data_IF_352582648786
#
_entry.id   IF_352582648786
#
_cell.length_a   1.000
_cell.length_b   1.000
_cell.length_c   1.000
_cell.angle_alpha   90.00
_cell.angle_beta   90.00
_cell.angle_gamma   90.00
#
_symmetry.space_group_name_H-M   'P 1'
#
loop_
_entity.id
_entity.type
_entity.pdbx_description
1 polymer ?
#
# COMPACT_ATOMS: atom_id res chain seq x y z
N UNK A 1 -34.39 17.05 -53.87
CA UNK A 1 -34.99 18.12 -53.66
C UNK A 1 -34.67 18.72 -52.58
N UNK A 2 -33.81 19.53 -52.40
CA UNK A 2 -33.41 20.34 -51.61
C UNK A 2 -32.75 21.80 -51.65
N UNK A 3 -33.46 22.08 -52.04
CA UNK A 3 -33.55 23.65 -52.06
C UNK A 3 -33.33 24.60 -51.17
N UNK A 4 -32.29 25.25 -51.42
CA UNK A 4 -32.04 26.46 -50.62
C UNK A 4 -32.30 26.69 -49.26
N UNK A 5 -31.89 25.91 -47.84
CA UNK A 5 -31.76 26.88 -46.80
C UNK A 5 -30.43 27.73 -46.36
N UNK A 6 -31.04 28.87 -46.69
CA UNK A 6 -30.08 30.23 -46.45
C UNK A 6 -29.10 29.87 -45.43
N UNK A 7 -27.65 30.44 -45.87
CA UNK A 7 -26.91 30.14 -44.66
C UNK A 7 -27.30 30.77 -43.14
N UNK A 8 -28.31 31.36 -42.99
CA UNK A 8 -28.57 31.66 -41.83
C UNK A 8 -29.43 30.34 -40.97
N UNK A 9 -30.26 30.22 -42.26
CA UNK A 9 -30.98 28.55 -41.28
C UNK A 9 -29.93 27.84 -41.20
N UNK A 10 -28.81 27.35 -42.01
CA UNK A 10 -28.12 26.17 -41.49
C UNK A 10 -27.34 26.79 -40.39
N UNK A 11 -26.95 27.90 -40.44
CA UNK A 11 -26.20 27.90 -39.11
C UNK A 11 -27.02 28.19 -37.65
N UNK A 12 -28.41 28.56 -38.05
CA UNK A 12 -29.16 28.29 -36.86
C UNK A 12 -29.89 27.05 -36.03
N UNK A 13 -29.33 25.94 -37.16
CA UNK A 13 -29.77 24.18 -37.27
C UNK A 13 -28.40 23.98 -36.41
N UNK A 14 -27.15 24.48 -36.91
CA UNK A 14 -25.83 23.77 -36.63
C UNK A 14 -25.71 24.12 -34.84
N UNK A 15 -26.35 25.52 -34.68
CA UNK A 15 -26.07 26.36 -33.15
C UNK A 15 -26.78 25.72 -32.61
N UNK A 16 -28.20 24.99 -32.51
CA UNK A 16 -29.14 24.84 -31.93
C UNK A 16 -29.02 22.90 -31.51
N UNK A 17 -28.25 22.45 -32.48
CA UNK A 17 -27.90 21.00 -32.71
C UNK A 17 -26.57 21.39 -31.68
N UNK A 18 -25.53 22.09 -31.82
CA UNK A 18 -24.65 22.41 -30.59
C UNK A 18 -25.04 22.91 -29.13
N UNK A 19 -26.21 23.25 -29.14
CA UNK A 19 -26.44 24.07 -27.57
C UNK A 19 -27.37 22.32 -27.10
N UNK A 20 -27.75 21.66 -27.97
CA UNK A 20 -28.59 20.42 -27.41
C UNK A 20 -27.84 19.29 -27.28
N UNK A 21 -26.30 19.58 -28.05
CA UNK A 21 -25.42 18.50 -27.89
C UNK A 21 -24.62 18.81 -26.10
N UNK A 22 -24.57 20.18 -26.06
CA UNK A 22 -24.16 20.75 -24.72
C UNK A 22 -24.67 20.67 -23.60
N UNK A 23 -26.26 20.99 -23.88
CA UNK A 23 -27.43 20.42 -22.92
C UNK A 23 -27.02 19.22 -22.55
N UNK A 24 -27.01 18.19 -23.45
CA UNK A 24 -27.39 16.89 -23.01
C UNK A 24 -26.16 16.28 -22.22
N UNK A 25 -24.86 16.76 -23.31
CA UNK A 25 -23.49 16.04 -22.35
C UNK A 25 -23.47 16.63 -20.99
N UNK A 26 -24.02 17.93 -20.75
CA UNK A 26 -23.98 18.48 -19.10
C UNK A 26 -25.13 17.81 -18.17
N UNK A 27 -26.16 17.19 -18.56
CA UNK A 27 -27.16 16.37 -18.19
C UNK A 27 -27.08 15.40 -17.92
N UNK A 28 -26.01 14.33 -18.37
CA UNK A 28 -25.32 12.89 -18.78
C UNK A 28 -23.99 12.94 -17.77
N UNK A 29 -23.28 14.14 -17.71
CA UNK A 29 -22.61 13.88 -16.65
C UNK A 29 -23.07 13.86 -15.19
N UNK A 30 -23.43 12.74 -14.72
CA UNK A 30 -23.58 12.03 -13.31
C UNK A 30 -23.01 12.83 -12.43
N UNK A 31 -23.25 13.32 -11.34
CA UNK A 31 -21.98 14.09 -10.26
C UNK A 31 -21.25 13.07 -9.77
N UNK A 32 -21.35 11.27 -9.95
CA UNK A 32 -20.57 10.60 -10.15
C UNK A 32 -19.37 10.72 -10.83
N UNK A 33 -19.44 11.33 -11.95
CA UNK A 33 -18.22 11.44 -12.97
C UNK A 33 -17.25 12.66 -12.91
N UNK A 34 -17.79 13.59 -12.17
CA UNK A 34 -16.97 14.94 -11.68
C UNK A 34 -15.93 14.74 -10.93
N UNK A 35 -14.79 14.75 -11.48
CA UNK A 35 -13.02 14.64 -10.76
C UNK A 35 -13.78 14.92 -9.20
N UNK A 36 -13.50 14.24 -8.40
CA UNK A 36 -12.19 14.97 -6.77
C UNK A 36 -11.48 15.51 -6.91
N UNK A 37 -11.75 16.85 -6.59
CA UNK A 37 -10.46 17.94 -5.79
C UNK A 37 -9.26 17.13 -4.95
N UNK A 38 -7.66 17.18 -5.98
CA UNK A 38 -7.14 16.97 -4.54
C UNK A 38 -7.11 17.20 -3.14
N UNK A 39 -6.63 16.25 -2.27
CA UNK A 39 -6.85 16.77 -0.89
C UNK A 39 -5.77 17.32 -0.83
N UNK A 40 -5.42 18.37 0.20
CA UNK A 40 -4.06 18.91 0.67
C UNK A 40 -3.76 17.81 2.24
N UNK A 41 -2.91 17.47 1.00
CA UNK A 41 -2.61 16.43 2.77
C UNK A 41 -1.19 16.80 2.76
N UNK A 42 -0.78 17.17 4.30
CA UNK A 42 0.19 17.28 4.39
C UNK A 42 1.94 16.32 4.43
N UNK A 43 2.81 17.05 3.85
CA UNK A 43 3.75 16.04 3.49
C UNK A 43 3.94 15.01 4.96
N UNK A 44 4.51 13.74 4.51
CA UNK A 44 4.69 12.37 4.97
C UNK A 44 6.41 13.04 5.25
N UNK A 45 6.45 12.53 6.34
CA UNK A 45 8.40 12.94 7.21
C UNK A 45 8.66 11.20 6.70
N UNK A 46 9.69 11.35 5.76
CA UNK A 46 10.88 10.62 5.62
C UNK A 46 11.28 10.41 7.55
N UNK A 47 11.13 8.63 8.44
CA UNK A 47 11.20 8.20 8.59
C UNK A 47 12.66 7.82 9.26
N UNK A 48 13.83 7.37 7.82
CA UNK A 48 14.50 6.97 8.40
C UNK A 48 14.39 5.69 7.99
N UNK A 49 13.38 4.79 7.73
CA UNK A 49 13.53 3.70 7.94
C UNK A 49 14.24 2.73 6.85
N UNK A 50 14.93 1.68 7.06
CA UNK A 50 16.05 1.07 5.57
C UNK A 50 15.88 0.07 5.89
N UNK A 51 15.58 -0.19 3.91
CA UNK A 51 15.74 -1.98 4.16
C UNK A 51 16.89 -2.99 3.53
N UNK A 52 17.06 -3.97 4.16
CA UNK A 52 18.06 -4.79 4.15
C UNK A 52 17.42 -6.02 3.56
N UNK A 53 18.73 -7.06 3.43
CA UNK A 53 18.01 -8.42 3.43
C UNK A 53 19.44 -9.50 3.88
N UNK A 54 18.57 -10.14 4.76
CA UNK A 54 20.06 -11.10 5.45
C UNK A 54 20.45 -12.42 4.01
N UNK A 55 21.30 -13.03 4.33
CA UNK A 55 21.83 -13.37 3.50
C UNK A 55 20.93 -15.34 3.09
N UNK A 56 19.76 -15.16 4.09
CA UNK A 56 18.81 -16.22 3.92
C UNK A 56 17.58 -15.30 3.24
N UNK A 57 17.78 -14.44 2.64
CA UNK A 57 16.85 -13.50 1.96
C UNK A 57 15.23 -13.10 2.87
N UNK A 58 15.45 -12.60 3.76
CA UNK A 58 14.59 -12.63 5.22
C UNK A 58 14.89 -10.50 4.80
N UNK A 59 13.88 -9.85 4.74
CA UNK A 59 13.61 -9.00 4.54
C UNK A 59 13.16 -8.14 5.40
N UNK A 60 14.72 -7.19 6.05
CA UNK A 60 14.75 -6.08 7.53
C UNK A 60 14.53 -4.87 6.90
N UNK A 61 13.52 -4.60 7.96
CA UNK A 61 13.49 -3.21 7.95
C UNK A 61 14.49 -2.38 9.33
N UNK A 62 14.85 -1.39 9.47
CA UNK A 62 15.20 -0.85 10.51
C UNK A 62 15.57 0.49 10.39
N UNK A 63 15.14 1.23 11.48
CA UNK A 63 15.20 2.55 11.66
C UNK A 63 15.94 2.76 12.94
N UNK A 64 17.01 3.79 13.23
CA UNK A 64 17.67 4.49 14.15
C UNK A 64 16.88 5.49 15.07
N UNK A 65 16.94 5.71 15.86
CA UNK A 65 16.18 5.85 17.13
C UNK A 65 16.79 6.23 18.12
N UNK A 66 16.45 7.72 18.55
CA UNK A 66 16.80 8.31 20.46
C UNK A 66 15.88 7.38 21.51
N UNK A 67 16.19 6.45 21.45
CA UNK A 67 15.40 5.55 22.49
C UNK A 67 16.46 4.71 23.35
N UNK A 68 16.00 4.35 24.71
CA UNK A 68 17.37 3.44 25.82
C UNK A 68 16.80 2.04 25.24
N UNK A 69 15.77 1.58 24.32
CA UNK A 69 15.71 -0.23 23.69
C UNK A 69 15.39 -0.03 22.67
N UNK A 70 15.80 -1.40 22.43
CA UNK A 70 15.54 -1.49 20.68
C UNK A 70 14.17 -2.32 20.86
N UNK A 71 13.35 -2.01 19.85
CA UNK A 71 11.78 -2.61 19.80
C UNK A 71 11.74 -3.19 18.62
N UNK A 72 11.35 -4.43 18.73
CA UNK A 72 11.32 -5.71 17.79
C UNK A 72 10.45 -6.17 17.30
N UNK A 73 9.59 -6.34 16.23
CA UNK A 73 8.24 -6.75 15.33
C UNK A 73 8.84 -7.44 14.43
N UNK A 74 8.43 -8.99 14.53
CA UNK A 74 8.27 -9.79 13.27
C UNK A 74 6.96 -10.06 13.02
N UNK A 75 6.47 -10.57 11.64
CA UNK A 75 5.38 -10.84 11.57
C UNK A 75 5.54 -11.90 10.10
N UNK A 76 4.98 -13.15 10.24
CA UNK A 76 5.40 -14.34 9.21
C UNK A 76 3.84 -15.14 9.05
N UNK A 77 3.45 -16.19 8.41
CA UNK A 77 3.20 -16.94 8.11
C UNK A 77 2.11 -17.38 9.55
N UNK A 78 1.24 -18.10 9.31
CA UNK A 78 0.58 -18.69 10.36
C UNK A 78 -0.23 -17.56 11.20
N UNK A 79 -0.45 -16.37 10.91
CA UNK A 79 -0.63 -15.10 11.84
C UNK A 79 0.62 -15.18 12.89
N UNK A 80 1.59 -15.66 12.12
CA UNK A 80 3.10 -15.53 13.20
C UNK A 80 2.81 -13.98 14.17
N UNK A 81 3.31 -13.38 15.14
CA UNK A 81 3.53 -12.20 15.43
C UNK A 81 4.51 -12.23 17.04
N UNK A 82 5.43 -11.51 16.83
CA UNK A 82 5.98 -11.49 17.44
C UNK A 82 6.60 -9.74 18.15
N UNK A 83 6.19 -9.20 19.02
CA UNK A 83 6.60 -7.56 19.00
C UNK A 83 7.38 -7.99 20.62
N UNK A 84 8.53 -7.76 20.58
CA UNK A 84 9.12 -6.98 21.85
C UNK A 84 10.09 -5.89 21.90
N UNK A 85 10.66 -5.57 22.95
CA UNK A 85 11.65 -4.75 23.51
C UNK A 85 12.71 -5.15 24.21
N UNK A 86 14.09 -4.69 24.39
CA UNK A 86 15.09 -4.86 25.02
C UNK A 86 15.74 -3.77 25.17
N UNK A 87 16.62 -3.91 26.00
CA UNK A 87 17.41 -2.59 26.92
C UNK A 87 18.48 -3.05 25.61
N UNK A 88 18.90 -1.71 25.35
CA UNK A 88 20.00 -1.44 24.33
C UNK A 88 21.50 -1.60 24.44
N UNK A 89 21.32 -1.21 25.91
CA UNK A 89 22.61 -1.79 26.93
C UNK A 89 22.43 -3.53 26.88
N UNK A 90 23.43 -4.07 26.47
CA UNK A 90 22.96 -5.52 26.21
C UNK A 90 21.97 -6.63 25.58
N UNK A 91 22.26 -5.69 24.47
CA UNK A 91 20.65 -6.36 23.85
C UNK A 91 21.61 -7.44 23.47
N UNK A 92 22.14 -8.22 23.14
CA UNK A 92 22.35 -9.83 22.84
C UNK A 92 22.10 -10.61 23.72
N UNK A 93 22.80 -10.27 25.26
CA UNK A 93 22.23 -11.01 26.32
C UNK A 93 20.30 -11.02 26.90
N UNK A 94 20.17 -9.94 26.74
CA UNK A 94 18.38 -9.88 26.56
C UNK A 94 18.21 -10.50 25.56
N UNK A 95 18.37 -10.81 24.53
CA UNK A 95 17.42 -11.52 23.20
C UNK A 95 17.92 -12.87 23.41
N UNK A 96 18.93 -13.20 24.11
CA UNK A 96 19.11 -14.80 24.48
C UNK A 96 18.18 -15.19 24.99
N UNK A 97 18.24 -14.56 26.24
CA UNK A 97 17.14 -14.49 27.03
C UNK A 97 15.78 -14.78 27.19
N UNK A 98 15.12 -13.89 26.56
CA UNK A 98 13.87 -13.49 26.38
C UNK A 98 13.28 -14.40 24.90
N UNK A 99 13.95 -14.60 23.77
CA UNK A 99 13.83 -15.37 22.72
C UNK A 99 13.65 -17.19 22.92
N UNK A 100 12.89 -17.68 22.65
CA UNK A 100 13.09 -18.95 22.71
C UNK A 100 13.28 -19.07 21.49
N UNK A 101 14.41 -20.46 21.57
CA UNK A 101 14.74 -21.03 19.75
C UNK A 101 13.85 -21.93 19.15
N UNK A 102 13.18 -21.84 18.24
CA UNK A 102 12.72 -22.75 17.38
C UNK A 102 12.99 -23.63 16.75
N UNK A 103 12.75 -24.95 16.36
CA UNK A 103 13.18 -25.38 15.58
C UNK A 103 12.91 -25.42 13.66
N UNK A 104 11.59 -24.80 13.98
CA UNK A 104 10.89 -25.45 12.67
C UNK A 104 11.11 -23.61 12.01
N UNK A 105 11.72 -23.83 10.49
CA UNK A 105 11.72 -22.68 10.23
C UNK A 105 10.23 -21.81 9.85
N UNK A 106 10.15 -20.65 9.68
CA UNK A 106 8.95 -19.82 9.68
C UNK A 106 9.29 -18.63 8.73
N UNK A 107 8.43 -18.47 7.90
CA UNK A 107 8.55 -17.34 6.87
C UNK A 107 7.91 -15.87 6.90
N UNK A 108 8.93 -14.84 7.36
CA UNK A 108 8.59 -13.40 8.08
C UNK A 108 9.43 -12.57 7.38
N UNK A 109 8.77 -11.44 7.54
CA UNK A 109 9.71 -10.43 7.63
C UNK A 109 9.63 -9.68 9.13
N UNK A 110 10.90 -8.89 8.98
CA UNK A 110 11.28 -8.16 10.64
C UNK A 110 11.77 -6.64 10.88
N UNK A 111 11.30 -6.26 11.43
CA UNK A 111 11.16 -4.69 11.86
C UNK A 111 12.45 -4.67 13.36
N UNK A 112 13.14 -3.53 13.50
CA UNK A 112 14.09 -3.32 14.05
C UNK A 112 13.93 -1.81 14.55
N UNK A 113 13.99 -1.38 15.77
CA UNK A 113 14.12 0.41 16.18
C UNK A 113 14.17 0.61 16.97
N UNK A 114 15.20 1.26 17.14
CA UNK A 114 16.47 1.69 18.34
C UNK A 114 17.66 2.78 18.30
N UNK A 115 18.08 2.62 19.51
CA UNK A 115 19.58 3.36 19.29
C UNK A 115 20.91 3.04 18.91
N UNK A 116 20.67 2.05 17.96
CA UNK A 116 21.96 1.42 17.78
C UNK A 116 22.12 1.82 16.37
N UNK A 117 23.57 1.07 15.96
CA UNK A 117 24.11 1.81 14.26
C UNK A 117 23.37 0.56 13.25
N UNK A 118 23.75 1.22 12.42
CA UNK A 118 23.19 0.08 11.09
C UNK A 118 23.94 -1.27 11.32
N UNK A 119 24.96 -1.42 11.52
CA UNK A 119 25.86 -2.71 11.91
C UNK A 119 25.17 -3.17 12.88
N UNK A 120 25.39 -2.82 13.67
CA UNK A 120 24.81 -3.71 15.53
C UNK A 120 23.47 -3.61 15.30
N UNK A 121 22.30 -3.12 14.15
CA UNK A 121 20.87 -3.30 13.90
C UNK A 121 20.97 -4.69 12.76
N UNK A 122 21.69 -4.97 11.97
CA UNK A 122 22.13 -5.92 11.30
C UNK A 122 22.56 -7.53 11.80
N UNK A 123 23.12 -7.26 12.74
CA UNK A 123 24.20 -7.65 13.88
C UNK A 123 22.65 -8.89 14.61
N UNK A 124 21.63 -7.87 15.53
CA UNK A 124 20.84 -7.91 15.93
C UNK A 124 19.83 -8.65 14.82
N UNK A 125 19.24 -8.06 14.25
CA UNK A 125 18.86 -9.37 13.15
C UNK A 125 18.79 -10.37 12.70
N UNK A 126 20.71 -10.53 12.46
CA UNK A 126 20.90 -11.55 11.77
C UNK A 126 20.75 -13.01 13.26
N UNK A 127 21.23 -12.44 14.48
CA UNK A 127 20.68 -13.13 15.73
C UNK A 127 19.35 -13.54 15.70
N UNK A 128 18.31 -12.54 15.45
CA UNK A 128 17.01 -12.96 15.69
C UNK A 128 16.44 -14.05 14.42
N UNK A 129 17.13 -13.78 13.14
CA UNK A 129 16.91 -14.30 12.03
C UNK A 129 16.97 -16.12 12.70
N UNK A 130 18.37 -16.22 12.68
CA UNK A 130 18.76 -17.86 13.22
C UNK A 130 18.35 -18.17 14.36
N UNK A 131 18.07 -17.36 15.66
CA UNK A 131 17.65 -17.99 16.77
C UNK A 131 15.73 -18.43 16.48
N UNK A 132 15.15 -17.63 15.51
CA UNK A 132 13.74 -17.87 15.44
C UNK A 132 13.78 -18.86 13.62
N UNK A 133 14.38 -19.34 13.52
CA UNK A 133 14.34 -19.61 12.03
C UNK A 133 13.65 -19.23 11.18
N UNK A 134 14.37 -18.07 10.66
CA UNK A 134 13.38 -17.22 9.57
C UNK A 134 13.66 -17.36 8.81
N UNK A 135 13.13 -17.42 7.89
CA UNK A 135 13.30 -17.64 6.17
C UNK A 135 12.72 -16.84 5.37
N UNK A 136 13.10 -16.23 4.32
CA UNK A 136 12.43 -15.29 3.45
C UNK A 136 10.84 -15.67 2.89
N UNK A 137 10.18 -14.67 3.00
CA UNK A 137 8.42 -14.35 2.50
C UNK A 137 7.94 -14.97 1.45
N UNK A 138 7.05 -15.76 0.90
CA UNK A 138 6.18 -15.81 -0.13
C UNK A 138 6.89 -14.57 -1.16
N UNK A 139 7.25 -14.47 -2.18
CA UNK A 139 7.50 -13.32 -3.09
C UNK A 139 6.15 -13.37 -3.77
N UNK A 140 5.18 -11.90 -3.34
CA UNK A 140 3.79 -12.08 -4.02
C UNK A 140 3.98 -11.87 -5.39
N UNK A 141 2.88 -13.07 -6.17
CA UNK A 141 2.95 -13.06 -7.40
C UNK A 141 3.79 -11.73 -8.26
N UNK A 142 4.55 -11.18 -9.11
CA UNK A 142 5.00 -10.25 -9.71
C UNK A 142 3.84 -9.03 -10.06
N UNK A 143 3.02 -9.95 -10.84
CA UNK A 143 1.65 -9.41 -11.21
C UNK A 143 0.74 -8.29 -9.88
N UNK A 144 0.41 -9.68 -9.11
CA UNK A 144 0.09 -8.53 -8.11
C UNK A 144 0.60 -7.35 -7.07
N UNK A 145 1.73 -7.09 -7.16
CA UNK A 145 2.90 -6.60 -6.86
C UNK A 145 2.66 -5.31 -7.53
N UNK A 146 2.90 -5.39 -9.06
CA UNK A 146 2.63 -4.69 -9.69
C UNK A 146 1.36 -3.62 -9.80
N UNK A 147 0.09 -4.81 -10.38
CA UNK A 147 -1.33 -3.42 -9.95
C UNK A 147 -1.17 -3.29 -9.02
N UNK A 148 -0.38 -3.67 -7.62
CA UNK A 148 -1.06 -3.31 -6.31
C UNK A 148 0.20 -1.45 -6.20
N UNK A 149 1.23 -1.81 -6.86
CA UNK A 149 1.74 -0.25 -6.91
C UNK A 149 1.53 0.85 -7.71
N UNK A 150 0.71 -0.11 -9.19
CA UNK A 150 0.23 1.15 -10.10
C UNK A 150 -1.16 1.60 -9.20
N UNK A 151 -2.09 1.08 -8.59
CA UNK A 151 -2.96 1.17 -8.27
C UNK A 151 -3.10 1.31 -6.63
N UNK A 152 -2.72 1.88 -6.00
CA UNK A 152 -2.34 1.48 -4.46
C UNK A 152 -3.43 1.95 -3.69
N UNK A 153 -4.27 3.01 -3.99
CA UNK A 153 -5.37 3.63 -3.52
C UNK A 153 -6.39 2.49 -3.73
N UNK A 154 -6.52 2.03 -4.80
CA UNK A 154 -7.59 1.47 -5.38
C UNK A 154 -7.41 -0.41 -4.76
N UNK A 155 -6.08 -0.52 -4.24
CA UNK A 155 -5.56 -2.28 -3.63
C UNK A 155 -5.99 -1.85 -2.10
N UNK A 156 -6.06 -0.45 -1.58
CA UNK A 156 -6.12 -0.43 -0.15
C UNK A 156 -7.61 -0.42 0.26
N UNK A 157 -8.36 0.52 -0.66
CA UNK A 157 -9.59 0.22 -0.60
C UNK A 157 -10.19 -1.61 -0.40
N UNK A 158 -9.58 -2.05 -1.47
CA UNK A 158 -10.14 -3.77 -1.32
C UNK A 158 -9.11 -4.41 0.08
N UNK A 159 -8.30 -3.73 0.62
CA UNK A 159 -7.81 -4.29 2.51
C UNK A 159 -8.57 -3.77 3.12
N UNK A 160 -9.59 -2.62 2.89
CA UNK A 160 -10.09 -2.24 3.96
C UNK A 160 -11.35 -3.20 4.22
N UNK A 161 -12.16 -3.53 2.81
CA UNK A 161 -13.17 -4.06 2.74
C UNK A 161 -13.09 -5.71 3.43
N UNK A 162 -11.37 -5.96 3.34
CA UNK A 162 -11.19 -7.48 4.47
C UNK A 162 -10.77 -7.40 5.54
N UNK A 163 -10.60 -6.13 6.07
CA UNK A 163 -9.77 -5.97 7.49
C UNK A 163 -8.85 -6.24 7.07
N UNK A 164 -7.94 -5.75 6.06
CA UNK A 164 -6.72 -5.79 5.95
C UNK A 164 -5.87 -4.34 6.04
N UNK A 165 -4.37 -4.89 5.75
CA UNK A 165 -4.19 -3.76 6.28
C UNK A 165 -3.38 -2.72 5.25
N UNK A 166 -2.57 -2.32 5.49
CA UNK A 166 -2.12 -0.69 3.75
C UNK A 166 -1.38 -1.43 2.68
N UNK A 167 -0.71 -2.40 3.69
CA UNK A 167 1.04 -3.02 2.93
C UNK A 167 0.51 -4.97 2.50
N UNK A 168 -0.48 -5.11 2.81
CA UNK A 168 -1.12 -6.65 2.52
C UNK A 168 -1.15 -6.40 1.01
N UNK A 169 -1.30 -7.65 0.12
CA UNK A 169 -1.73 -7.72 -1.06
C UNK A 169 -2.81 -7.94 -1.11
N UNK A 170 -4.02 -7.01 -1.87
CA UNK A 170 -5.08 -6.72 -2.10
C UNK A 170 -5.60 -7.61 -2.91
N UNK A 171 -7.30 -8.56 -2.49
CA UNK A 171 -8.04 -9.48 -3.41
C UNK A 171 -9.05 -8.69 -3.93
N UNK A 172 -9.25 -8.45 -5.14
CA UNK A 172 -10.54 -7.89 -5.15
C UNK A 172 -11.37 -8.69 -5.08
N UNK A 173 -12.92 -8.08 -4.68
CA UNK A 173 -13.95 -8.43 -3.89
C UNK A 173 -15.06 -8.35 -5.34
N UNK A 174 -16.43 -8.60 -4.85
CA UNK A 174 -17.24 -8.03 -6.33
C UNK A 174 -18.41 -7.09 -5.52
N UNK A 175 -17.99 -6.07 -4.95
CA UNK A 175 -18.20 -5.06 -4.27
C UNK A 175 -18.45 -3.77 -6.12
N UNK A 176 -19.67 -2.96 -6.06
CA UNK A 176 -19.32 -2.24 -6.93
C UNK A 176 -18.62 -0.99 -6.82
N UNK A 177 -17.96 -0.30 -7.30
CA UNK A 177 -17.46 1.00 -7.51
C UNK A 177 -18.16 1.71 -6.89
N UNK A 178 -17.10 2.34 -5.53
CA UNK A 178 -17.68 3.70 -4.76
C UNK A 178 -18.25 4.22 -5.18
N UNK A 179 -19.58 5.00 -4.47
CA UNK A 179 -19.92 6.23 -5.02
C UNK A 179 -18.81 7.54 -4.74
N UNK A 180 -19.08 8.72 -5.38
CA UNK A 180 -18.17 9.98 -5.57
C UNK A 180 -17.96 10.48 -3.67
N UNK A 181 -19.25 10.19 -3.09
CA UNK A 181 -19.06 10.81 -1.65
C UNK A 181 -18.32 9.84 -0.82
N UNK A 182 -18.50 8.49 -1.27
CA UNK A 182 -18.20 7.50 0.02
C UNK A 182 -16.34 7.19 -0.50
N UNK A 183 -15.89 7.56 -1.80
CA UNK A 183 -14.50 7.94 -1.90
C UNK A 183 -13.80 9.12 -1.43
N UNK A 184 -14.76 10.12 -1.11
CA UNK A 184 -14.02 11.40 -1.05
C UNK A 184 -14.07 11.27 0.59
N UNK A 185 -14.72 10.54 0.86
CA UNK A 185 -14.88 10.13 2.63
C UNK A 185 -13.32 9.32 2.98
N UNK A 186 -13.38 8.18 2.44
CA UNK A 186 -12.70 7.48 2.15
C UNK A 186 -11.09 7.76 2.27
N UNK A 187 -10.65 8.29 0.94
CA UNK A 187 -9.64 8.94 1.14
C UNK A 187 -9.17 10.11 2.25
N UNK A 188 -10.50 11.14 2.59
CA UNK A 188 -10.08 11.68 3.95
C UNK A 188 -9.34 11.10 4.91
N UNK A 189 -10.45 9.78 5.01
CA UNK A 189 -9.75 8.68 6.04
C UNK A 189 -8.60 8.14 6.10
N UNK A 190 -8.56 7.50 5.24
CA UNK A 190 -7.17 7.10 5.36
C UNK A 190 -6.15 7.90 5.21
N UNK A 191 -5.82 9.09 4.81
CA UNK A 191 -4.67 9.86 4.58
C UNK A 191 -4.70 10.03 6.24
N UNK A 192 -5.46 10.60 7.37
CA UNK A 192 -5.60 10.97 8.53
C UNK A 192 -5.03 9.80 9.47
N UNK A 193 -5.64 8.68 8.73
CA UNK A 193 -5.18 7.28 9.79
C UNK A 193 -3.47 6.87 9.30
N UNK A 194 -3.27 7.07 8.13
CA UNK A 194 -1.91 6.48 7.64
C UNK A 194 -0.94 7.06 8.32
N UNK A 195 -1.09 8.85 7.83
CA UNK A 195 -0.29 9.46 8.87
C UNK A 195 -0.19 9.58 10.35
N UNK A 196 -1.13 9.51 10.48
CA UNK A 196 -1.25 9.17 12.27
C UNK A 196 -0.32 8.05 13.05
N UNK A 197 -0.61 6.75 12.10
CA UNK A 197 0.01 5.79 12.26
C UNK A 197 2.08 5.38 12.23
N UNK A 198 1.96 6.26 10.72
CA UNK A 198 3.41 6.34 10.36
C UNK A 198 4.35 7.27 11.44
N UNK A 199 3.50 8.30 12.01
CA UNK A 199 4.43 8.95 12.74
C UNK A 199 4.13 8.65 14.16
N UNK A 200 4.22 7.64 14.56
CA UNK A 200 4.02 7.12 15.96
C UNK A 200 4.61 5.79 16.10
N UNK A 201 5.98 6.14 16.43
CA UNK A 201 7.20 4.81 16.49
C UNK A 201 6.75 3.30 16.42
N UNK A 202 5.70 2.86 17.39
CA UNK A 202 5.05 1.91 17.88
C UNK A 202 4.48 1.46 16.62
N UNK A 203 2.93 2.24 15.75
CA UNK A 203 2.49 1.74 14.63
C UNK A 203 3.94 1.92 13.44
N UNK A 204 4.46 2.76 13.09
CA UNK A 204 5.71 2.66 12.10
C UNK A 204 6.42 1.15 11.95
N UNK A 205 6.87 0.75 13.83
CA UNK A 205 7.86 0.14 13.43
C UNK A 205 6.71 -1.74 12.80
N UNK A 206 5.42 -1.51 13.45
CA UNK A 206 4.28 -2.51 12.77
C UNK A 206 4.31 -2.24 11.39
N UNK A 207 3.64 -1.71 10.65
CA UNK A 207 4.06 -0.97 9.45
C UNK A 207 5.05 -1.78 8.76
N UNK A 208 6.83 -0.95 9.37
CA UNK A 208 7.18 -1.62 8.70
C UNK A 208 7.40 -3.26 8.59
N UNK A 209 7.17 -3.89 9.63
CA UNK A 209 7.44 -5.43 9.84
C UNK A 209 6.69 -6.10 8.65
N UNK A 210 5.57 -5.53 8.61
CA UNK A 210 3.93 -5.72 7.47
C UNK A 210 4.76 -5.63 6.06
N UNK A 211 5.68 -4.43 6.09
CA UNK A 211 6.22 -3.96 4.52
C UNK A 211 7.39 -4.99 4.27
N UNK A 212 8.28 -5.27 4.91
CA UNK A 212 8.77 -6.68 5.41
C UNK A 212 8.27 -7.99 4.57
N UNK A 213 7.52 -8.15 5.38
CA UNK A 213 6.97 -9.48 5.42
C UNK A 213 6.09 -9.45 3.87
N UNK A 214 5.27 -8.30 3.60
CA UNK A 214 4.61 -8.54 2.15
C UNK A 214 5.69 -8.34 0.62
N UNK A 215 6.76 -7.52 1.52
CA UNK A 215 7.89 -7.46 0.43
C UNK A 215 7.59 -6.50 -0.65
N UNK A 216 6.86 -5.52 -0.20
CA UNK A 216 7.05 -3.91 -0.76
C UNK A 216 7.63 -3.58 -1.19
N UNK A 217 7.71 -2.55 -2.29
CA UNK A 217 8.80 -1.26 -2.37
C UNK A 217 8.63 -0.82 -1.41
N UNK A 218 9.95 -0.42 -1.23
CA UNK A 218 10.50 0.41 0.03
C UNK A 218 9.43 1.76 -0.11
N UNK A 219 9.74 2.85 -1.12
CA UNK A 219 8.53 3.99 -1.31
C UNK A 219 6.77 3.48 -1.04
N UNK A 220 6.84 2.14 -1.45
CA UNK A 220 5.16 1.73 -1.57
C UNK A 220 4.33 2.35 -0.51
N UNK A 221 4.51 2.64 0.96
CA UNK A 221 3.89 3.60 1.45
C UNK A 221 3.64 4.86 1.41
N UNK A 222 4.64 5.62 1.07
CA UNK A 222 4.59 7.37 0.47
C UNK A 222 4.03 7.06 -0.72
N UNK A 223 4.07 6.36 -1.47
CA UNK A 223 3.06 6.48 -3.00
C UNK A 223 1.36 5.96 -2.40
N UNK A 224 1.54 4.97 -1.55
CA UNK A 224 0.35 5.21 -1.02
C UNK A 224 -0.77 6.27 -0.79
N UNK A 225 0.13 6.92 -0.07
CA UNK A 225 -0.29 7.96 0.61
C UNK A 225 -0.34 8.99 -0.06
N UNK A 226 0.52 9.09 -1.11
CA UNK A 226 0.14 10.23 -2.34
C UNK A 226 -0.60 10.14 -3.11
N UNK A 227 -0.90 8.79 -3.51
CA UNK A 227 -1.96 8.50 -4.52
C UNK A 227 -3.29 8.81 -4.33
N UNK A 228 -3.51 8.65 -2.54
CA UNK A 228 -4.84 9.31 -1.87
C UNK A 228 -5.00 10.36 -2.21
N UNK A 229 -3.96 11.35 -2.39
CA UNK A 229 -4.67 12.53 -2.00
C UNK A 229 -5.28 12.92 -3.45
N UNK A 230 -5.08 12.23 -4.25
CA UNK A 230 -5.15 12.28 -5.74
C UNK A 230 -6.19 11.26 -6.69
N UNK A 231 -6.69 10.48 -6.06
CA UNK A 231 -6.92 9.40 -6.48
C UNK A 231 -8.57 10.07 -6.87
N UNK A 232 -9.38 9.10 -7.45
CA UNK A 232 -10.60 9.24 -8.32
C UNK A 232 -11.46 7.33 -7.49
N UNK A 233 -12.49 7.42 -7.78
CA UNK A 233 -13.89 6.74 -7.12
C UNK A 233 -12.97 5.24 -8.17
N UNK A 234 -12.70 5.31 -9.40
CA UNK A 234 -12.31 4.18 -10.87
C UNK A 234 -11.18 4.29 -9.90
N UNK A 235 -10.62 4.24 -8.86
CA UNK A 235 -8.87 3.43 -8.81
C UNK A 235 -9.63 1.96 -8.16
N UNK A 236 -10.77 1.36 -7.25
CA UNK A 236 -10.53 0.60 -7.37
C UNK A 236 -10.94 -0.81 -8.29
N UNK A 237 -11.39 -0.38 -9.22
CA UNK A 237 -11.96 -0.91 -10.74
C UNK A 237 -10.30 -1.29 -11.27
N UNK A 238 -9.76 -0.09 -11.16
CA UNK A 238 -8.77 0.38 -12.31
C UNK A 238 -7.52 -0.95 -11.56
N UNK A 239 -7.52 -1.16 -10.39
CA UNK A 239 -6.66 -2.36 -9.74
C UNK A 239 -7.63 -3.44 -10.26
N UNK A 240 -8.42 -3.67 -10.00
CA UNK A 240 -9.33 -5.17 -10.43
C UNK A 240 -9.03 -5.49 -11.82
N UNK A 241 -9.25 -4.42 -13.09
CA UNK A 241 -9.13 -4.85 -14.19
C UNK A 241 -7.94 -5.22 -14.82
N UNK A 242 -6.69 -4.86 -13.69
CA UNK A 242 -5.06 -4.51 -13.83
C UNK A 242 -5.25 -6.52 -13.39
N UNK A 243 -5.51 -7.11 -12.25
CA UNK A 243 -5.26 -8.42 -12.51
C UNK A 243 -5.89 -9.13 -13.10
N UNK A 244 -7.12 -8.75 -13.50
CA UNK A 244 -7.52 -9.54 -14.59
C UNK A 244 -7.04 -9.29 -15.58
N UNK A 245 -6.78 -8.55 -16.61
CA UNK A 245 -5.86 -8.14 -17.72
C UNK A 245 -4.23 -9.27 -17.48
N UNK A 246 -3.75 -8.61 -16.60
CA UNK A 246 -2.41 -10.02 -16.00
C UNK A 246 -2.67 -11.48 -16.05
N UNK A 247 -3.86 -11.74 -15.76
CA UNK A 247 -4.50 -13.09 -15.20
C UNK A 247 -4.58 -13.81 -17.06
N UNK A 248 -5.01 -13.28 -17.63
CA UNK A 248 -5.51 -13.48 -18.86
C UNK A 248 -4.79 -13.58 -20.28
N UNK A 249 -3.44 -12.61 -19.83
CA UNK A 249 -2.47 -12.76 -20.88
C UNK A 249 -1.71 -14.06 -20.70
N UNK A 250 -1.37 -14.51 -19.25
CA UNK A 250 -0.57 -15.84 -18.99
C UNK A 250 -1.20 -16.83 -19.36
N UNK A 251 -2.61 -17.03 -19.43
CA UNK A 251 -3.34 -18.10 -20.24
C UNK A 251 -3.50 -18.44 -21.73
N UNK A 252 -2.86 -17.27 -22.23
CA UNK A 252 -2.30 -17.35 -23.60
C UNK A 252 -0.98 -17.65 -24.20
N UNK A 253 -0.15 -17.51 -23.29
CA UNK A 253 1.16 -17.81 -23.72
C UNK A 253 1.35 -19.23 -23.22
N UNK A 254 1.14 -19.93 -22.82
CA UNK A 254 0.80 -21.22 -22.17
C UNK A 254 0.18 -22.36 -23.15
N UNK A 255 0.23 -21.59 -24.52
CA UNK A 255 -1.22 -23.11 -25.52
C UNK A 255 -0.07 -22.36 -27.03
#
# INVERSE_FOLDING_TARGET
MFHGLSRRTLNALIIGCLLIITVINLNFTTNEDTPLEPLDAPPLADTGWHLWHSNKGVPVYWQPTASANIQIAVIGEDHYALKTQVPASDWALHLATRITPTEHSRRAGLALQGPLTGVEMQQAASFLIQKLSLTAPETPTEKMTLCQQQHPAGALWWNREQGASAVQPASPGHKPTPTREEWAHFRQGEIKRLRREWLNPGSAIDIASELAYHQQAEDYFLTLYQALAVSQRTEPQAFSECLTALNSSASRSSE
#
